data_IF_047622256392
#
_entry.id   IF_047622256392
#
_cell.length_a   1.000
_cell.length_b   1.000
_cell.length_c   1.000
_cell.angle_alpha   90.00
_cell.angle_beta   90.00
_cell.angle_gamma   90.00
#
_symmetry.space_group_name_H-M   'P 1'
#
loop_
_entity.id
_entity.type
_entity.pdbx_description
1 polymer ?
#
# COMPACT_ATOMS: atom_id res chain seq x y z
N UNK A 1 12.85 -21.70 -3.33
CA UNK A 1 12.72 -21.44 -1.78
C UNK A 1 13.08 -20.07 -0.83
N UNK A 2 13.74 -18.96 -1.95
CA UNK A 2 14.69 -18.40 -1.13
C UNK A 2 13.89 -16.83 -0.79
N UNK A 3 13.20 -16.97 -1.41
CA UNK A 3 12.12 -15.63 -1.91
C UNK A 3 11.80 -14.76 -0.48
N UNK A 4 11.47 -15.51 0.46
CA UNK A 4 10.63 -15.31 2.06
C UNK A 4 11.64 -14.92 3.12
N UNK A 5 12.81 -14.66 3.08
CA UNK A 5 12.96 -14.68 4.22
C UNK A 5 12.56 -13.54 5.34
N UNK A 6 12.26 -13.93 6.58
CA UNK A 6 11.57 -12.96 7.24
C UNK A 6 12.38 -11.76 7.68
N UNK A 7 12.87 -10.56 7.35
CA UNK A 7 13.46 -9.75 8.12
C UNK A 7 12.60 -9.40 9.07
N UNK A 8 13.03 -9.26 10.57
CA UNK A 8 12.35 -9.22 11.71
C UNK A 8 12.55 -7.53 11.51
N UNK A 9 11.63 -6.85 11.23
CA UNK A 9 12.21 -5.48 10.91
C UNK A 9 11.47 -4.90 12.66
N UNK A 10 12.72 -4.27 13.06
CA UNK A 10 12.07 -3.92 14.30
C UNK A 10 10.84 -2.81 13.91
N UNK A 11 9.68 -2.58 14.46
CA UNK A 11 8.73 -1.85 14.64
C UNK A 11 9.36 -0.68 15.35
N UNK A 12 9.95 0.02 15.09
CA UNK A 12 9.71 1.83 15.43
C UNK A 12 8.37 2.37 16.08
N UNK A 13 8.24 1.74 17.43
CA UNK A 13 6.74 2.39 18.31
C UNK A 13 7.12 3.85 18.79
N UNK A 14 8.07 4.21 18.91
CA UNK A 14 8.95 5.45 19.23
C UNK A 14 7.51 6.66 18.97
N UNK A 15 7.28 6.49 18.39
CA UNK A 15 6.83 8.19 17.14
C UNK A 15 4.90 8.48 17.92
N UNK A 16 4.80 6.79 17.84
CA UNK A 16 2.79 7.11 17.94
C UNK A 16 2.41 7.69 19.34
N UNK A 17 3.05 7.29 20.41
CA UNK A 17 2.22 7.69 21.83
C UNK A 17 1.57 9.22 21.54
N UNK A 18 2.19 9.96 21.13
CA UNK A 18 1.83 11.66 21.58
C UNK A 18 0.92 11.78 20.19
N UNK A 19 0.77 11.06 18.88
CA UNK A 19 -0.77 11.19 18.28
C UNK A 19 -1.86 10.77 18.82
N UNK A 20 -1.85 9.65 19.77
CA UNK A 20 -3.06 8.98 20.33
C UNK A 20 -3.30 9.90 21.80
N UNK A 21 -2.35 10.37 22.01
CA UNK A 21 -2.67 11.59 23.34
C UNK A 21 -3.48 12.54 23.59
N UNK A 22 -3.75 13.07 22.15
CA UNK A 22 -4.19 14.81 22.08
C UNK A 22 -5.67 14.14 21.89
N UNK A 23 -6.76 13.18 21.64
CA UNK A 23 -7.93 13.20 22.34
C UNK A 23 -8.54 12.73 23.54
N UNK A 24 -7.45 11.85 24.37
CA UNK A 24 -7.54 11.27 25.44
C UNK A 24 -7.00 12.05 26.94
N UNK A 25 -6.56 13.22 26.56
CA UNK A 25 -6.41 14.21 27.41
C UNK A 25 -7.91 14.90 27.97
N UNK A 26 -8.53 14.25 28.83
CA UNK A 26 -9.98 14.41 29.38
C UNK A 26 -9.90 16.25 29.41
N UNK A 27 -11.02 17.13 29.27
CA UNK A 27 -10.87 18.62 29.41
C UNK A 27 -10.71 18.60 30.94
N UNK A 28 -9.11 18.53 31.13
CA UNK A 28 -9.01 18.75 32.77
C UNK A 28 -9.20 19.41 33.77
N UNK A 29 -9.98 20.55 33.49
CA UNK A 29 -11.09 21.53 34.21
C UNK A 29 -11.98 20.85 34.53
N UNK A 30 -12.83 19.73 34.12
CA UNK A 30 -14.02 19.22 34.86
C UNK A 30 -13.54 18.18 35.59
N UNK A 31 -12.06 17.68 35.60
CA UNK A 31 -12.36 16.27 36.26
C UNK A 31 -11.26 16.80 37.58
N UNK A 32 -10.17 17.98 37.08
CA UNK A 32 -10.17 18.45 38.54
C UNK A 32 -11.02 18.87 39.40
N UNK A 33 -12.13 19.42 38.91
CA UNK A 33 -13.19 19.96 39.79
C UNK A 33 -13.81 18.92 41.13
N UNK A 34 -13.47 17.22 41.05
CA UNK A 34 -13.48 16.75 42.02
C UNK A 34 -12.64 15.73 42.25
N UNK A 35 -11.39 16.70 42.61
CA UNK A 35 -10.32 16.84 43.77
C UNK A 35 -10.31 17.95 44.73
N UNK A 36 -9.31 17.41 45.69
CA UNK A 36 -9.14 18.46 46.68
C UNK A 36 -8.75 19.99 45.91
N UNK A 37 -8.73 21.03 46.52
CA UNK A 37 -8.14 22.07 45.60
C UNK A 37 -6.70 21.84 44.91
N UNK A 38 -5.98 21.65 46.23
CA UNK A 38 -4.71 21.37 46.28
C UNK A 38 -4.47 20.41 45.23
N UNK A 39 -4.81 19.25 45.14
CA UNK A 39 -4.55 17.95 43.84
C UNK A 39 -4.69 18.68 43.16
N UNK A 40 -5.97 19.10 42.59
CA UNK A 40 -6.61 20.01 41.51
C UNK A 40 -5.54 20.90 40.93
N UNK A 41 -4.65 21.97 41.14
CA UNK A 41 -3.96 22.44 41.33
C UNK A 41 -2.84 21.57 40.53
N UNK A 42 -2.49 20.39 41.56
CA UNK A 42 -0.69 19.70 41.17
C UNK A 42 -1.24 18.95 39.48
N UNK A 43 -2.32 18.08 39.64
CA UNK A 43 -3.20 17.70 38.09
C UNK A 43 -3.11 18.51 37.22
N UNK A 44 -3.86 20.09 37.53
CA UNK A 44 -3.43 20.84 36.27
C UNK A 44 -1.85 21.17 35.88
N UNK A 45 -0.83 21.26 36.78
CA UNK A 45 0.26 21.59 36.43
C UNK A 45 1.23 20.42 35.93
N UNK A 46 0.93 19.08 36.51
CA UNK A 46 1.30 17.98 35.78
C UNK A 46 1.06 17.62 34.38
N UNK A 47 -0.64 18.10 34.14
CA UNK A 47 -0.89 17.82 32.22
C UNK A 47 -0.25 18.98 32.09
N UNK A 48 0.36 20.17 31.95
CA UNK A 48 0.84 21.15 31.64
C UNK A 48 2.31 20.92 31.38
N UNK A 49 2.94 19.64 32.24
CA UNK A 49 4.54 19.60 32.40
C UNK A 49 4.03 17.98 31.25
N UNK A 50 3.28 17.54 31.11
CA UNK A 50 3.24 16.60 30.58
C UNK A 50 3.17 16.81 28.71
N UNK A 51 2.31 17.70 28.79
CA UNK A 51 1.60 18.37 27.24
C UNK A 51 3.12 18.94 26.16
N UNK A 52 4.28 19.85 27.63
CA UNK A 52 5.84 20.53 27.11
C UNK A 52 6.14 19.06 27.40
N UNK A 53 6.63 18.05 27.23
CA UNK A 53 6.95 16.95 27.12
C UNK A 53 8.44 16.49 28.41
N UNK A 54 7.72 17.58 29.51
CA UNK A 54 8.74 17.29 30.74
C UNK A 54 8.03 16.51 31.59
N UNK A 55 8.47 15.37 31.13
CA UNK A 55 7.76 13.59 31.71
C UNK A 55 8.63 13.47 33.51
N UNK A 56 9.59 14.09 33.72
CA UNK A 56 9.62 14.11 35.36
C UNK A 56 8.77 15.29 36.11
N UNK A 57 8.53 16.30 35.92
CA UNK A 57 7.76 16.86 36.15
C UNK A 57 6.14 16.59 36.39
N UNK A 58 5.94 15.89 35.22
CA UNK A 58 4.72 15.40 34.69
C UNK A 58 4.21 14.13 35.69
N UNK A 59 5.40 13.43 35.83
CA UNK A 59 5.48 12.15 36.68
C UNK A 59 5.19 12.52 38.05
N UNK A 60 6.08 13.49 38.91
CA UNK A 60 6.30 13.55 40.10
C UNK A 60 4.70 14.53 40.80
N UNK A 61 4.47 15.57 39.55
CA UNK A 61 2.89 15.58 40.08
C UNK A 61 1.87 14.67 39.61
N UNK A 62 1.93 13.93 38.99
CA UNK A 62 0.91 12.69 38.97
C UNK A 62 0.68 11.79 40.23
N UNK A 63 2.02 11.65 41.01
CA UNK A 63 2.23 10.74 41.96
C UNK A 63 2.08 11.63 43.23
N UNK A 64 2.24 12.62 43.15
CA UNK A 64 1.43 13.60 44.34
C UNK A 64 -0.05 13.17 44.27
N UNK A 65 -0.39 13.87 43.76
CA UNK A 65 -1.97 13.74 42.72
C UNK A 65 -2.83 12.48 43.27
N UNK A 66 -1.65 11.28 43.01
CA UNK A 66 -2.23 9.82 43.55
C UNK A 66 -2.02 9.66 45.01
N UNK A 67 -1.34 10.28 45.74
CA UNK A 67 -1.20 10.26 47.09
C UNK A 67 -1.99 11.47 47.95
N UNK A 68 -2.49 12.18 47.62
CA UNK A 68 -3.63 13.14 47.89
C UNK A 68 -4.51 12.63 47.74
N UNK A 69 -4.97 11.99 46.60
CA UNK A 69 -6.13 11.49 46.06
C UNK A 69 -6.47 10.25 45.65
N UNK A 70 -5.60 8.86 46.69
CA UNK A 70 -5.34 7.84 46.06
C UNK A 70 -6.66 7.06 45.45
N UNK A 71 -7.93 7.61 45.97
CA UNK A 71 -9.07 6.67 44.78
C UNK A 71 -9.62 7.33 43.58
N UNK A 72 -8.70 8.34 43.30
CA UNK A 72 -9.06 8.69 41.91
C UNK A 72 -7.97 8.41 41.02
N UNK A 73 -8.78 7.40 39.73
CA UNK A 73 -8.33 6.73 38.88
C UNK A 73 -7.43 7.07 37.75
N UNK A 74 -7.86 8.99 37.51
CA UNK A 74 -7.20 9.30 36.37
C UNK A 74 -5.89 9.57 37.13
N UNK A 75 -5.44 9.69 37.93
CA UNK A 75 -3.83 10.21 38.45
C UNK A 75 -2.93 9.00 38.10
N UNK A 76 -3.53 7.54 38.51
CA UNK A 76 -2.99 6.86 38.21
C UNK A 76 -2.55 6.03 36.64
N UNK A 77 -3.87 6.66 36.07
CA UNK A 77 -3.63 6.47 34.77
C UNK A 77 -2.99 7.32 33.92
N UNK A 78 -2.52 8.68 34.45
CA UNK A 78 -1.85 9.60 34.08
C UNK A 78 -0.08 8.79 34.00
N UNK A 79 0.13 8.69 35.63
CA UNK A 79 0.67 8.22 36.02
C UNK A 79 1.77 7.15 35.14
N UNK A 80 0.20 5.89 35.14
CA UNK A 80 1.15 5.00 34.30
C UNK A 80 1.54 5.36 32.34
N UNK A 81 1.48 6.57 32.03
CA UNK A 81 1.32 7.20 30.66
C UNK A 81 2.85 7.28 30.64
N UNK A 82 2.85 8.60 31.75
CA UNK A 82 3.93 9.43 31.76
C UNK A 82 5.80 7.78 32.37
N UNK A 83 4.64 7.07 33.25
CA UNK A 83 6.34 6.01 33.25
C UNK A 83 6.61 5.11 31.53
N UNK A 84 5.54 4.62 30.92
CA UNK A 84 5.34 4.16 29.90
C UNK A 84 6.36 5.12 29.20
N UNK A 85 6.43 6.57 28.38
CA UNK A 85 7.09 7.20 28.28
C UNK A 85 8.32 7.39 28.29
N UNK A 86 8.61 7.08 30.02
CA UNK A 86 9.67 6.59 30.47
C UNK A 86 10.77 5.75 30.04
N UNK A 87 10.25 4.86 29.69
CA UNK A 87 10.59 3.53 29.59
C UNK A 87 10.61 2.73 30.86
N UNK A 88 9.77 3.15 31.61
CA UNK A 88 9.65 2.03 33.33
C UNK A 88 8.42 1.70 33.07
N UNK A 89 8.66 0.42 32.03
CA UNK A 89 7.61 -0.33 31.43
C UNK A 89 6.20 -1.19 33.06
N UNK A 90 7.13 -1.72 33.78
CA UNK A 90 7.10 -2.71 34.95
C UNK A 90 5.98 -1.81 35.99
N UNK A 91 6.21 -0.38 36.25
CA UNK A 91 5.56 1.04 37.40
C UNK A 91 4.83 1.33 36.84
N UNK A 92 4.86 1.30 34.55
CA UNK A 92 3.51 1.55 34.10
C UNK A 92 2.45 0.74 34.18
N UNK A 93 2.52 -0.35 34.15
CA UNK A 93 1.55 -1.81 34.40
C UNK A 93 0.76 -1.44 35.88
N UNK A 94 1.86 -1.65 36.81
CA UNK A 94 0.98 -1.22 38.23
C UNK A 94 0.11 -0.23 38.11
N UNK A 95 0.38 1.20 37.65
CA UNK A 95 0.21 2.48 38.17
C UNK A 95 -1.49 2.03 36.80
N UNK A 96 -1.63 1.44 35.98
CA UNK A 96 -2.41 1.15 34.93
C UNK A 96 -3.37 0.01 35.59
N UNK A 97 -2.87 -0.82 36.16
CA UNK A 97 -3.73 -1.98 37.26
C UNK A 97 -4.77 -1.27 38.00
N UNK A 98 -3.97 -0.56 39.03
CA UNK A 98 -4.27 0.32 40.32
C UNK A 98 -5.33 1.67 39.39
N UNK A 99 -5.51 2.14 38.55
CA UNK A 99 -6.57 2.83 37.51
C UNK A 99 -7.46 1.97 37.77
N UNK A 100 -7.61 0.84 36.71
CA UNK A 100 -8.62 -0.22 36.13
C UNK A 100 -8.99 -0.82 37.64
N UNK A 101 -8.68 -0.87 38.86
CA UNK A 101 -9.20 -1.49 40.02
C UNK A 101 -10.19 -0.31 40.30
N UNK A 102 -9.74 1.01 40.49
CA UNK A 102 -10.48 2.01 40.40
C UNK A 102 -11.86 2.09 39.73
N UNK A 103 -11.53 2.17 38.53
CA UNK A 103 -12.48 2.14 37.60
C UNK A 103 -12.56 1.05 36.52
N UNK A 104 -13.08 0.38 36.80
CA UNK A 104 -12.53 -1.19 35.52
C UNK A 104 -12.96 -0.52 34.29
N UNK A 105 -13.78 0.31 33.62
CA UNK A 105 -14.27 0.83 32.32
C UNK A 105 -13.59 2.16 32.27
N UNK A 106 -12.41 2.91 32.42
CA UNK A 106 -11.60 4.05 32.63
C UNK A 106 -10.80 3.79 31.01
N UNK A 107 -11.83 4.83 30.27
CA UNK A 107 -11.13 4.47 28.57
C UNK A 107 -9.91 4.93 28.32
N UNK A 108 -9.47 4.17 27.56
CA UNK A 108 -7.67 3.83 27.40
C UNK A 108 -6.62 3.20 28.12
N UNK A 109 -7.53 2.41 29.32
CA UNK A 109 -6.40 2.06 30.27
C UNK A 109 -5.90 0.71 29.98
N UNK A 110 -7.05 -0.24 29.73
CA UNK A 110 -6.66 -1.49 28.96
C UNK A 110 -5.66 -1.51 27.64
N UNK A 111 -6.18 -0.31 27.06
CA UNK A 111 -5.11 -0.27 25.61
C UNK A 111 -4.20 -0.01 26.23
N UNK A 112 -3.68 1.05 27.05
CA UNK A 112 -1.84 1.21 27.28
C UNK A 112 -1.35 -0.33 28.14
N UNK A 113 -2.39 -0.71 28.66
CA UNK A 113 -1.93 -1.78 29.50
C UNK A 113 -1.22 -2.51 29.16
N UNK A 114 -2.44 -3.26 27.45
CA UNK A 114 -1.66 -3.85 26.73
C UNK A 114 -0.60 -3.79 26.21
N UNK A 115 -0.85 -2.34 25.81
CA UNK A 115 0.82 -1.78 24.55
C UNK A 115 1.84 -1.77 25.59
N UNK A 116 1.81 -1.39 27.31
CA UNK A 116 3.05 -1.36 28.42
C UNK A 116 3.66 -3.12 27.93
N UNK A 117 2.77 -4.02 28.43
CA UNK A 117 2.61 -5.35 28.02
C UNK A 117 3.44 -6.37 27.13
N UNK A 118 2.87 -5.18 25.70
CA UNK A 118 3.55 -5.79 24.55
C UNK A 118 4.88 -5.59 24.61
N UNK A 119 5.25 -4.19 24.93
CA UNK A 119 6.12 -3.73 24.97
C UNK A 119 7.65 -4.72 25.79
N UNK A 120 7.11 -5.19 26.52
CA UNK A 120 7.46 -6.36 27.60
C UNK A 120 7.57 -7.71 26.98
N UNK A 121 7.05 -8.15 25.67
CA UNK A 121 6.81 -9.28 25.02
C UNK A 121 5.90 -10.16 25.65
N UNK A 122 4.85 -9.53 27.10
CA UNK A 122 3.79 -10.23 27.46
C UNK A 122 2.85 -10.29 26.57
N UNK A 123 2.97 -11.14 25.30
CA UNK A 123 1.60 -10.95 24.54
C UNK A 123 0.67 -11.20 24.82
N UNK A 124 0.71 -12.15 25.50
CA UNK A 124 -0.89 -13.05 26.34
C UNK A 124 -1.74 -12.04 26.67
N UNK A 125 -1.16 -11.47 27.88
CA UNK A 125 -1.40 -10.27 28.84
C UNK A 125 -1.62 -9.67 27.87
N UNK A 126 -1.19 -8.69 27.62
CA UNK A 126 -1.51 -7.46 26.22
C UNK A 126 -3.02 -8.02 25.56
N UNK A 127 -2.47 -9.26 24.95
CA UNK A 127 -4.17 -9.55 24.25
C UNK A 127 -5.31 -9.68 25.07
N UNK A 128 -5.23 -10.04 26.27
CA UNK A 128 -6.32 -9.89 27.07
C UNK A 128 -6.84 -8.83 27.72
N UNK A 129 -5.20 -7.79 27.64
CA UNK A 129 -5.70 -6.34 28.00
C UNK A 129 -6.50 -5.48 27.10
N UNK A 130 -6.03 -5.44 25.99
CA UNK A 130 -6.71 -5.27 25.01
C UNK A 130 -7.93 -5.21 23.91
N UNK A 131 -8.82 -6.88 24.09
CA UNK A 131 -9.87 -7.25 23.93
C UNK A 131 -10.79 -6.40 25.14
N UNK A 132 -10.72 -6.52 26.36
CA UNK A 132 -11.53 -5.77 27.54
C UNK A 132 -11.34 -4.23 26.94
N UNK A 133 -10.61 -3.24 26.67
CA UNK A 133 -10.82 -2.40 26.21
C UNK A 133 -12.04 -2.41 24.75
N UNK A 134 -11.34 -3.55 23.34
CA UNK A 134 -11.93 -3.44 22.41
C UNK A 134 -13.71 -3.62 23.20
N UNK A 135 -13.83 -4.47 23.48
CA UNK A 135 -15.35 -5.05 24.43
C UNK A 135 -15.44 -3.45 25.10
N UNK A 136 -15.49 -3.09 25.50
CA UNK A 136 -15.79 -1.87 26.42
C UNK A 136 -15.71 -0.39 25.14
N UNK A 137 -15.36 -0.48 24.70
CA UNK A 137 -15.39 0.43 23.35
C UNK A 137 -15.24 0.36 22.26
N UNK A 138 -15.85 -0.84 21.40
CA UNK A 138 -16.07 -1.28 20.27
C UNK A 138 -15.55 -0.31 19.01
N UNK A 139 -16.09 0.96 19.10
CA UNK A 139 -15.41 2.05 18.16
C UNK A 139 -14.06 2.60 18.24
N UNK A 140 -13.41 2.26 19.12
CA UNK A 140 -12.12 2.65 19.47
C UNK A 140 -11.20 1.83 18.17
N UNK A 141 -10.94 2.61 17.23
CA UNK A 141 -9.72 1.96 16.28
C UNK A 141 -8.39 1.92 16.36
N UNK A 142 -7.97 3.21 17.78
CA UNK A 142 -6.72 2.40 18.17
C UNK A 142 -6.59 1.14 18.80
N UNK A 143 -7.70 0.60 19.72
CA UNK A 143 -7.92 -0.55 20.28
C UNK A 143 -8.06 -1.87 19.31
N UNK A 144 -8.58 -1.71 18.48
CA UNK A 144 -8.47 -2.69 17.33
C UNK A 144 -7.55 -2.84 16.77
N UNK A 145 -6.61 -1.72 16.20
CA UNK A 145 -5.43 -1.85 15.39
C UNK A 145 -4.60 -2.52 16.65
N UNK A 146 -4.10 -1.86 17.98
CA UNK A 146 -3.00 -2.70 18.90
C UNK A 146 -3.84 -4.21 19.17
N UNK A 147 -5.34 -4.59 18.83
CA UNK A 147 -5.40 -5.94 18.77
C UNK A 147 -4.62 -6.71 17.55
N UNK A 148 -4.92 -6.25 16.47
CA UNK A 148 -4.15 -6.34 15.34
C UNK A 148 -2.75 -6.87 15.27
N UNK A 149 -1.69 -5.45 15.72
CA UNK A 149 -0.43 -5.95 16.47
C UNK A 149 -0.04 -6.98 17.57
N UNK A 150 -0.90 -7.27 18.48
CA UNK A 150 -0.22 -7.60 19.14
C UNK A 150 -0.51 -9.19 18.44
N UNK A 151 -1.65 -9.63 17.91
CA UNK A 151 -2.21 -11.06 17.48
C UNK A 151 -1.07 -11.36 16.05
N UNK A 152 -0.35 -10.07 15.53
CA UNK A 152 0.66 -10.47 14.36
C UNK A 152 2.24 -10.99 15.40
N UNK A 153 2.26 -10.33 16.78
CA UNK A 153 3.76 -10.69 17.28
C UNK A 153 2.91 -11.91 17.66
N UNK A 154 1.94 -12.33 17.96
CA UNK A 154 1.67 -13.86 17.84
C UNK A 154 1.31 -15.11 16.62
N UNK A 155 2.14 -14.19 16.07
CA UNK A 155 1.71 -15.18 14.64
C UNK A 155 0.49 -15.81 14.38
N UNK A 156 -0.23 -15.00 13.93
CA UNK A 156 -2.16 -14.63 14.23
C UNK A 156 -2.48 -14.13 13.37
N UNK A 157 -1.92 -14.31 11.60
CA UNK A 157 -2.74 -13.21 10.77
C UNK A 157 -3.26 -13.25 10.07
N UNK A 158 -4.44 -14.45 10.65
CA UNK A 158 -5.67 -14.19 10.17
C UNK A 158 -7.03 -13.49 11.23
N UNK A 159 -6.53 -13.50 12.89
CA UNK A 159 -6.83 -12.94 13.89
C UNK A 159 -6.75 -11.57 13.67
N UNK A 160 -5.40 -11.31 12.78
CA UNK A 160 -4.62 -9.80 13.51
C UNK A 160 -5.62 -8.88 12.02
N UNK A 161 -5.65 -9.60 11.02
CA UNK A 161 -6.51 -9.23 9.36
C UNK A 161 -7.43 -8.64 9.82
N UNK A 162 -8.12 -9.71 10.86
CA UNK A 162 -9.69 -9.25 11.19
C UNK A 162 -9.93 -7.90 12.29
N UNK A 163 -8.90 -7.99 13.06
CA UNK A 163 -8.66 -6.97 13.85
C UNK A 163 -8.53 -5.34 13.26
N UNK A 164 -7.84 -5.69 12.45
CA UNK A 164 -7.15 -4.17 11.20
C UNK A 164 -8.19 -4.13 10.41
N UNK A 165 -8.63 -4.68 9.84
CA UNK A 165 -10.12 -4.69 8.55
C UNK A 165 -10.85 -3.95 9.56
N UNK A 166 -11.31 -4.02 10.75
CA UNK A 166 -12.22 -3.50 11.79
C UNK A 166 -11.61 -2.03 12.24
N UNK A 167 -10.26 -1.78 12.68
CA UNK A 167 -9.23 -0.84 13.10
C UNK A 167 -9.90 -0.22 11.64
N UNK A 168 -9.35 -0.22 10.20
CA UNK A 168 -9.66 0.40 9.05
C UNK A 168 -10.93 1.37 8.76
N UNK A 169 -12.02 0.28 8.89
CA UNK A 169 -13.58 0.13 9.17
C UNK A 169 -13.73 1.59 10.23
N UNK A 170 -13.20 1.52 11.08
CA UNK A 170 -13.54 3.00 11.67
C UNK A 170 -13.10 4.10 12.04
N UNK A 171 -10.90 4.20 11.15
CA UNK A 171 -10.49 4.94 10.72
C UNK A 171 -9.96 4.87 8.97
N UNK A 172 -10.12 5.16 8.37
CA UNK A 172 -10.07 4.72 6.67
C UNK A 172 -8.83 5.42 6.30
N UNK A 173 -8.14 6.88 7.01
CA UNK A 173 -7.52 7.31 6.43
C UNK A 173 -6.09 6.92 6.91
N UNK A 174 -6.58 6.16 8.36
CA UNK A 174 -5.14 6.25 9.12
C UNK A 174 -4.42 5.45 8.46
N UNK A 175 -2.95 6.03 8.35
CA UNK A 175 -1.68 5.04 7.43
C UNK A 175 -1.47 4.05 7.90
N UNK A 176 -1.42 4.30 9.71
CA UNK A 176 -0.38 3.10 10.51
C UNK A 176 -1.18 1.87 10.79
N UNK A 177 -3.02 2.12 10.56
CA UNK A 177 -3.70 0.82 10.10
C UNK A 177 -3.64 0.37 8.76
N UNK A 178 -3.49 1.17 7.72
CA UNK A 178 -3.67 0.55 6.71
C UNK A 178 -2.04 -0.44 6.51
N UNK A 179 -0.86 0.32 6.63
CA UNK A 179 0.60 -0.31 6.84
C UNK A 179 0.06 -1.80 7.41
N UNK A 180 -0.64 -1.52 8.99
CA UNK A 180 -0.26 -3.30 9.90
C UNK A 180 -1.52 -4.19 9.02
N UNK A 181 -2.72 -3.54 8.71
CA UNK A 181 -3.60 -4.03 7.79
C UNK A 181 -2.80 -4.96 6.67
N UNK A 182 -1.82 -4.26 5.75
CA UNK A 182 -1.13 -5.09 4.52
C UNK A 182 -0.36 -5.78 4.73
N UNK A 183 0.33 -5.25 5.88
CA UNK A 183 1.43 -6.73 6.57
C UNK A 183 0.40 -8.11 6.79
N UNK A 184 -0.74 -7.76 7.63
CA UNK A 184 -1.35 -8.81 8.16
C UNK A 184 -1.66 -9.68 6.90
N UNK A 185 -2.96 -9.24 5.97
CA UNK A 185 -3.13 -10.03 4.84
C UNK A 185 -2.19 -10.13 4.13
N UNK A 186 -1.03 -9.81 3.91
CA UNK A 186 0.61 -10.67 3.19
C UNK A 186 0.83 -11.80 3.89
N UNK A 187 0.85 -11.82 5.11
CA UNK A 187 0.86 -12.79 5.93
C UNK A 187 -0.23 -13.94 5.64
N UNK A 188 -1.13 -13.72 5.45
CA UNK A 188 -2.66 -14.62 5.66
C UNK A 188 -2.16 -15.26 3.86
N UNK A 189 -2.00 -14.16 2.83
CA UNK A 189 -2.04 -15.17 1.92
C UNK A 189 -0.94 -15.73 1.72
N UNK A 190 0.43 -15.66 2.19
CA UNK A 190 1.16 -16.39 1.91
C UNK A 190 1.08 -17.39 3.04
N UNK A 191 0.49 -17.20 4.14
CA UNK A 191 0.12 -18.89 4.87
C UNK A 191 -1.00 -19.70 3.58
N UNK A 192 -1.79 -19.04 2.80
CA UNK A 192 -2.66 -19.66 2.16
C UNK A 192 -1.47 -20.61 1.10
N UNK A 193 -1.05 -19.78 0.63
CA UNK A 193 0.00 -20.47 -0.54
C UNK A 193 0.67 -21.33 -0.38
N UNK A 194 1.69 -21.23 1.12
CA UNK A 194 2.18 -22.56 2.05
C UNK A 194 0.89 -24.09 2.14
N UNK A 195 -0.07 -23.27 2.41
CA UNK A 195 -0.61 -24.46 2.06
C UNK A 195 -1.00 -25.22 1.07
N UNK A 196 -1.13 -24.72 0.28
CA UNK A 196 -1.66 -24.91 -1.34
C UNK A 196 -1.00 -25.83 -1.85
N UNK A 197 0.68 -25.31 -1.47
CA UNK A 197 1.58 -26.10 -1.83
C UNK A 197 1.42 -27.28 -1.20
N UNK A 198 1.54 -27.75 -0.09
CA UNK A 198 1.94 -28.51 1.17
C UNK A 198 0.65 -29.47 0.59
N UNK A 199 -0.87 -29.35 0.32
CA UNK A 199 -1.77 -30.22 0.14
C UNK A 199 -1.96 -30.69 -1.17
N UNK A 200 -1.48 -29.98 -2.31
CA UNK A 200 -1.81 -30.28 -3.33
C UNK A 200 -0.80 -29.57 -4.07
N UNK A 201 0.57 -30.06 -4.01
CA UNK A 201 1.37 -29.88 -4.67
C UNK A 201 1.58 -29.80 -6.69
N UNK A 202 0.48 -30.81 -6.86
CA UNK A 202 0.55 -30.58 -8.46
C UNK A 202 -1.26 -29.95 -9.15
N UNK A 203 -1.66 -29.76 -8.64
CA UNK A 203 -2.37 -28.60 -8.95
C UNK A 203 -2.45 -27.57 -9.76
N UNK A 204 -3.33 -26.95 -10.97
CA UNK A 204 -3.09 -25.82 -11.80
C UNK A 204 -2.54 -24.77 -10.69
N UNK A 205 -3.43 -24.69 -10.09
CA UNK A 205 -2.90 -23.40 -9.66
C UNK A 205 -1.67 -23.12 -8.86
N UNK A 206 -1.53 -24.46 -8.43
CA UNK A 206 0.09 -24.12 -8.21
C UNK A 206 1.12 -23.86 -9.11
N UNK A 207 0.85 -24.36 -10.43
CA UNK A 207 0.97 -23.66 -11.57
C UNK A 207 0.89 -22.78 -11.91
N UNK A 208 -0.56 -21.87 -11.59
CA UNK A 208 -0.50 -21.02 -12.46
C UNK A 208 -0.09 -19.91 -11.37
N UNK A 209 0.11 -20.06 -9.87
CA UNK A 209 1.27 -19.37 -9.24
C UNK A 209 2.53 -18.99 -9.49
N UNK A 210 3.07 -20.30 -9.14
CA UNK A 210 4.58 -20.69 -9.91
C UNK A 210 4.52 -19.75 -11.01
N UNK A 211 3.95 -19.88 -12.53
CA UNK A 211 4.45 -19.25 -13.19
C UNK A 211 4.30 -17.75 -13.08
N UNK A 212 3.09 -17.06 -12.33
CA UNK A 212 3.52 -15.62 -12.24
C UNK A 212 4.62 -15.65 -11.48
N UNK A 213 4.95 -15.83 -10.49
CA UNK A 213 6.45 -15.80 -9.36
C UNK A 213 7.28 -15.74 -10.42
N UNK A 214 7.44 -16.78 -11.11
CA UNK A 214 8.57 -16.69 -13.21
C UNK A 214 8.66 -15.58 -13.68
N UNK A 215 7.29 -14.91 -13.95
CA UNK A 215 6.85 -13.78 -15.01
C UNK A 215 7.38 -12.93 -14.15
N UNK A 216 7.04 -12.17 -13.24
CA UNK A 216 7.45 -11.13 -11.72
C UNK A 216 9.02 -11.18 -11.73
N UNK A 217 9.79 -12.25 -11.90
CA UNK A 217 11.07 -12.72 -11.70
C UNK A 217 11.50 -12.63 -12.88
N UNK A 218 10.65 -12.02 -14.14
CA UNK A 218 11.59 -11.99 -15.08
C UNK A 218 11.81 -13.56 -16.14
N UNK A 219 11.86 -14.37 -15.42
CA UNK A 219 12.37 -16.10 -16.35
C UNK A 219 10.94 -16.31 -16.53
N UNK A 220 10.94 -15.56 -18.23
CA UNK A 220 9.58 -16.21 -18.78
C UNK A 220 9.41 -17.68 -19.27
N UNK A 221 10.45 -18.09 -19.42
CA UNK A 221 10.80 -19.57 -20.03
C UNK A 221 10.01 -20.13 -18.82
N UNK A 222 10.73 -20.08 -17.62
CA UNK A 222 9.96 -21.14 -16.87
C UNK A 222 8.35 -20.76 -16.45
N UNK A 223 8.04 -19.19 -16.25
CA UNK A 223 6.78 -18.99 -16.36
C UNK A 223 5.52 -19.47 -17.45
N UNK A 224 6.21 -19.54 -18.68
CA UNK A 224 5.53 -20.59 -19.67
C UNK A 224 5.59 -21.51 -19.63
N UNK A 225 6.49 -22.62 -19.33
CA UNK A 225 6.76 -23.79 -18.42
C UNK A 225 5.04 -24.29 -17.38
N UNK A 226 5.45 -23.55 -16.63
CA UNK A 226 4.10 -23.59 -15.27
C UNK A 226 2.86 -23.29 -16.08
N UNK A 227 2.89 -22.37 -16.61
CA UNK A 227 1.37 -21.96 -16.76
C UNK A 227 0.94 -23.29 -18.26
N UNK A 228 1.42 -23.33 -18.89
CA UNK A 228 1.14 -25.11 -20.00
C UNK A 228 1.37 -26.16 -19.25
N UNK A 229 1.92 -26.44 -17.67
CA UNK A 229 1.61 -27.47 -16.90
C UNK A 229 0.02 -27.19 -16.35
N UNK A 230 -0.40 -26.05 -15.68
CA UNK A 230 -1.55 -25.31 -15.33
C UNK A 230 -2.59 -25.68 -16.40
N UNK A 231 -2.29 -25.18 -17.87
CA UNK A 231 -3.54 -25.46 -18.90
C UNK A 231 -3.56 -26.83 -18.82
N UNK A 232 -2.84 -27.92 -18.62
CA UNK A 232 -2.83 -29.50 -19.50
C UNK A 232 -3.79 -30.19 -18.20
N UNK A 233 -3.88 -29.45 -17.00
CA UNK A 233 -4.39 -30.14 -16.05
C UNK A 233 -5.46 -29.14 -15.81
N UNK A 234 -5.94 -28.18 -16.25
CA UNK A 234 -6.96 -27.42 -16.31
C UNK A 234 -7.36 -26.82 -17.90
N UNK A 235 -7.72 -27.71 -18.87
CA UNK A 235 -7.65 -26.55 -20.38
C UNK A 235 -8.74 -25.95 -20.54
N UNK A 236 -9.56 -26.27 -19.72
CA UNK A 236 -11.01 -25.28 -19.90
C UNK A 236 -11.03 -24.25 -18.87
N UNK A 237 -10.46 -23.57 -18.14
CA UNK A 237 -10.68 -22.95 -17.23
C UNK A 237 -9.77 -21.74 -17.65
N UNK A 238 -11.18 -20.53 -17.65
CA UNK A 238 -10.41 -19.00 -18.07
C UNK A 238 -9.46 -18.32 -17.53
N UNK A 239 -8.56 -17.65 -17.84
CA UNK A 239 -7.68 -17.03 -17.71
C UNK A 239 -6.23 -17.81 -17.75
N UNK A 240 -6.02 -18.40 -17.86
CA UNK A 240 -4.93 -19.07 -18.00
C UNK A 240 -4.47 -19.32 -18.99
N UNK A 241 -4.68 -19.29 -20.65
CA UNK A 241 -4.48 -18.57 -21.86
C UNK A 241 -4.37 -17.35 -21.75
N UNK A 242 -5.13 -16.47 -21.32
CA UNK A 242 -4.56 -15.17 -21.31
C UNK A 242 -3.52 -15.14 -20.40
N UNK A 243 -3.03 -15.07 -19.47
CA UNK A 243 -2.09 -15.61 -18.15
C UNK A 243 -0.79 -15.61 -19.22
N UNK A 244 -0.57 -16.67 -19.97
CA UNK A 244 0.62 -17.30 -20.82
C UNK A 244 0.66 -16.58 -21.95
N UNK A 245 -0.41 -15.83 -22.83
CA UNK A 245 -0.08 -14.92 -23.98
C UNK A 245 0.43 -13.39 -23.17
N UNK A 246 -0.25 -13.23 -22.11
CA UNK A 246 0.78 -11.79 -21.80
C UNK A 246 2.20 -12.01 -21.28
N UNK A 247 2.70 -13.35 -20.85
CA UNK A 247 4.00 -13.90 -20.58
C UNK A 247 4.53 -13.85 -21.85
N UNK A 248 3.95 -14.21 -23.04
CA UNK A 248 4.80 -14.79 -24.26
C UNK A 248 4.70 -13.18 -24.66
N UNK A 249 3.83 -12.45 -24.81
CA UNK A 249 4.51 -10.79 -24.92
C UNK A 249 5.59 -10.12 -24.42
N UNK A 250 5.63 -10.69 -22.93
CA UNK A 250 6.61 -9.91 -22.63
C UNK A 250 8.33 -10.40 -22.64
N UNK A 251 8.01 -11.96 -23.28
CA UNK A 251 8.88 -12.57 -23.77
C UNK A 251 9.34 -12.42 -25.64
N UNK A 252 8.36 -11.13 -25.92
CA UNK A 252 8.68 -10.96 -27.47
C UNK A 252 8.14 -12.19 -28.39
N UNK A 253 7.70 -12.97 -27.91
CA UNK A 253 6.94 -14.32 -28.77
C UNK A 253 5.41 -14.12 -29.39
N UNK A 254 5.75 -12.77 -30.15
CA UNK A 254 4.22 -12.11 -30.57
C UNK A 254 3.47 -13.60 -31.26
N UNK A 255 3.39 -14.57 -32.11
CA UNK A 255 2.96 -15.21 -32.58
C UNK A 255 2.03 -16.23 -31.57
N UNK A 256 3.14 -16.66 -30.55
CA UNK A 256 2.65 -17.74 -29.40
C UNK A 256 1.59 -16.95 -28.55
N UNK A 257 1.74 -15.41 -28.90
CA UNK A 257 0.91 -14.41 -27.62
C UNK A 257 -0.27 -14.04 -28.22
N UNK A 258 -0.60 -14.15 -29.73
CA UNK A 258 -1.91 -14.11 -30.49
C UNK A 258 -2.51 -16.25 -30.10
N UNK A 259 -2.01 -16.24 -30.45
CA UNK A 259 -2.39 -17.64 -30.62
C UNK A 259 -3.13 -18.62 -28.93
N UNK A 260 -2.14 -18.12 -27.60
CA UNK A 260 -2.44 -17.92 -26.48
C UNK A 260 -3.98 -16.92 -25.79
N UNK A 261 -3.78 -15.90 -26.75
CA UNK A 261 -5.27 -14.94 -26.71
C UNK A 261 -6.44 -15.99 -27.31
N UNK A 262 -6.25 -15.77 -28.49
CA UNK A 262 -7.24 -16.88 -29.48
C UNK A 262 -7.67 -18.17 -28.51
N UNK A 263 -7.25 -18.81 -27.87
CA UNK A 263 -7.21 -19.99 -27.44
C UNK A 263 -8.35 -19.57 -25.91
N UNK A 264 -7.72 -18.14 -25.39
CA UNK A 264 -8.79 -17.75 -24.53
C UNK A 264 -10.24 -17.52 -24.79
N UNK A 265 -9.72 -16.57 -25.84
CA UNK A 265 -11.58 -16.27 -26.54
C UNK A 265 -11.91 -17.64 -26.83
N UNK A 266 -11.74 -19.11 -26.80
CA UNK A 266 -12.49 -19.92 -27.57
C UNK A 266 -13.45 -20.39 -26.11
N UNK A 267 -12.44 -20.48 -24.84
CA UNK A 267 -13.04 -20.65 -23.47
C UNK A 267 -14.02 -19.66 -22.93
N UNK A 268 -13.53 -18.43 -23.26
CA UNK A 268 -14.01 -17.18 -22.96
C UNK A 268 -14.45 -16.08 -23.75
N UNK A 269 -15.28 -16.33 -24.56
CA UNK A 269 -15.63 -15.06 -25.81
C UNK A 269 -16.19 -13.50 -25.41
N UNK A 270 -16.03 -13.62 -23.86
CA UNK A 270 -16.22 -12.23 -23.25
C UNK A 270 -14.84 -11.82 -22.62
N UNK A 271 -13.88 -12.26 -22.76
CA UNK A 271 -12.88 -11.80 -22.29
C UNK A 271 -12.15 -10.16 -23.04
N UNK A 272 -12.64 -9.45 -23.04
CA UNK A 272 -12.17 -7.82 -23.17
C UNK A 272 -10.64 -7.91 -23.40
N UNK A 273 -9.89 -8.22 -22.31
CA UNK A 273 -8.30 -8.01 -22.32
C UNK A 273 -7.56 -9.00 -23.39
N UNK A 274 -8.19 -10.17 -23.52
CA UNK A 274 -7.74 -11.24 -24.74
C UNK A 274 -8.17 -10.59 -25.70
N UNK A 275 -8.66 -10.33 -26.22
CA UNK A 275 -9.63 -9.19 -27.16
C UNK A 275 -8.63 -7.93 -27.50
N UNK A 276 -8.18 -7.03 -26.61
CA UNK A 276 -7.79 -6.02 -26.88
C UNK A 276 -6.18 -6.44 -27.35
N UNK A 277 -5.79 -7.16 -26.23
CA UNK A 277 -3.96 -7.69 -26.35
C UNK A 277 -4.04 -8.13 -28.02
N UNK A 278 -5.10 -9.34 -28.92
CA UNK A 278 -5.18 -9.41 -30.00
C UNK A 278 -5.04 -8.44 -30.54
N UNK A 279 -6.04 -7.19 -30.78
CA UNK A 279 -6.03 -6.15 -31.45
C UNK A 279 -4.41 -4.97 -31.63
N UNK A 280 -3.88 -5.24 -30.33
CA UNK A 280 -2.38 -4.49 -30.13
C UNK A 280 -1.65 -5.58 -30.97
N UNK A 281 -1.64 -7.00 -31.02
CA UNK A 281 -0.11 -7.43 -32.00
C UNK A 281 -1.56 -7.18 -33.26
N UNK A 282 -2.03 -7.39 -33.85
CA UNK A 282 -2.53 -7.04 -35.44
C UNK A 282 -2.03 -5.74 -35.56
N UNK A 283 -2.26 -4.69 -34.84
CA UNK A 283 -1.75 -3.26 -35.45
C UNK A 283 -0.29 -3.12 -35.22
N UNK A 284 0.62 -4.02 -34.39
CA UNK A 284 1.85 -4.18 -34.66
C UNK A 284 2.52 -4.50 -35.78
N UNK A 285 1.59 -5.76 -35.83
CA UNK A 285 2.13 -6.46 -37.22
C UNK A 285 1.38 -5.57 -38.44
N UNK A 286 1.12 -4.44 -38.32
CA UNK A 286 0.54 -3.47 -39.69
C UNK A 286 -1.27 -3.74 -40.18
N UNK A 287 -1.73 -4.61 -39.49
CA UNK A 287 -3.05 -5.11 -39.78
C UNK A 287 -3.81 -3.96 -39.18
N UNK A 288 -3.96 -3.01 -39.71
CA UNK A 288 -4.93 -1.92 -38.93
C UNK A 288 -6.29 -2.09 -38.96
N UNK A 289 -6.49 -3.19 -40.10
CA UNK A 289 -8.35 -3.33 -39.91
C UNK A 289 -8.74 -4.09 -39.04
N UNK A 290 -7.80 -5.33 -38.73
CA UNK A 290 -8.67 -6.00 -37.84
C UNK A 290 -7.34 -5.74 -36.29
N UNK A 291 -6.76 -4.48 -36.26
CA UNK A 291 -6.16 -3.87 -35.33
C UNK A 291 -7.62 -3.24 -34.36
N UNK A 292 -7.78 -2.90 -35.63
CA UNK A 292 -9.22 -1.23 -35.16
C UNK A 292 -10.34 -1.98 -34.61
N UNK A 293 -10.44 -3.30 -35.34
CA UNK A 293 -12.35 -4.30 -35.29
C UNK A 293 -12.26 -4.59 -33.96
N UNK A 294 -11.00 -5.34 -33.47
CA UNK A 294 -10.50 -6.12 -31.97
C UNK A 294 -10.61 -5.14 -30.96
N UNK A 295 -9.90 -3.88 -31.06
CA UNK A 295 -9.45 -3.08 -30.13
C UNK A 295 -11.34 -1.92 -29.38
N UNK A 296 -11.99 -1.77 -30.97
CA UNK A 296 -13.00 -1.19 -30.80
C UNK A 296 -14.41 -2.21 -29.74
N UNK A 297 -14.11 -3.34 -30.70
CA UNK A 297 -14.84 -4.61 -29.84
C UNK A 297 -14.90 -4.29 -28.14
N UNK A 298 -13.18 -5.02 -27.75
CA UNK A 298 -12.77 -4.91 -26.53
C UNK A 298 -12.95 -3.80 -26.02
N UNK A 299 -13.48 -2.25 -26.07
CA UNK A 299 -13.43 -1.25 -25.73
C UNK A 299 -14.58 -0.84 -25.29
N UNK A 300 -15.89 -1.76 -25.98
CA UNK A 300 -17.65 -1.42 -26.02
C UNK A 300 -17.66 -2.27 -24.87
N UNK A 301 -16.84 -3.69 -25.22
CA UNK A 301 -17.71 -4.73 -23.88
C UNK A 301 -16.85 -4.00 -22.32
N UNK A 302 -15.73 -3.63 -22.47
CA UNK A 302 -15.13 -3.13 -21.03
C UNK A 302 -14.35 -2.07 -21.51
N UNK A 303 -15.00 -0.79 -21.31
CA UNK A 303 -14.95 0.75 -21.34
C UNK A 303 -13.40 1.06 -20.48
N UNK A 304 -12.29 1.84 -20.97
CA UNK A 304 -11.95 2.27 -19.92
C UNK A 304 -10.17 1.30 -19.78
N UNK A 305 -9.84 0.45 -21.00
CA UNK A 305 -8.49 -0.52 -21.01
C UNK A 305 -7.37 0.95 -21.58
N UNK A 306 -6.57 0.34 -20.46
CA UNK A 306 -5.26 0.88 -20.69
C UNK A 306 -4.57 1.18 -22.06
N UNK A 307 -4.21 2.41 -22.47
CA UNK A 307 -3.77 2.88 -23.82
C UNK A 307 -4.79 2.61 -25.17
N UNK A 308 -5.81 2.23 -24.67
CA UNK A 308 -7.13 1.86 -25.67
C UNK A 308 -7.42 2.90 -26.99
N UNK A 309 -7.03 4.43 -26.60
CA UNK A 309 -7.10 5.57 -27.78
C UNK A 309 -5.43 5.38 -28.60
N UNK A 310 -4.48 5.30 -27.41
CA UNK A 310 -3.55 5.37 -28.15
C UNK A 310 -3.20 4.28 -29.77
N UNK A 311 -3.86 2.74 -29.41
CA UNK A 311 -3.62 1.82 -30.08
C UNK A 311 -4.63 1.95 -31.09
N UNK A 312 -6.34 2.20 -30.54
CA UNK A 312 -7.25 3.02 -32.40
C UNK A 312 -6.12 4.00 -33.10
N UNK A 313 -5.06 4.95 -32.35
CA UNK A 313 -4.55 6.22 -33.04
C UNK A 313 -3.73 5.36 -34.21
N UNK A 314 -3.24 4.41 -33.61
CA UNK A 314 -2.01 3.81 -34.33
C UNK A 314 -3.18 2.55 -35.84
N UNK A 315 -3.72 2.21 -35.60
CA UNK A 315 -4.76 0.83 -36.04
C UNK A 315 -5.38 2.17 -37.16
N UNK A 316 -5.64 3.35 -36.79
CA UNK A 316 -6.10 4.38 -37.86
C UNK A 316 -5.09 4.97 -38.42
N UNK A 317 -4.18 5.04 -37.77
CA UNK A 317 -2.55 5.77 -38.74
C UNK A 317 -2.58 4.71 -39.80
N UNK A 318 -2.54 3.56 -39.80
CA UNK A 318 -2.42 2.09 -40.71
C UNK A 318 -3.25 2.49 -42.07
N UNK A 319 -4.66 2.48 -41.40
CA UNK A 319 -5.50 2.34 -42.41
C UNK A 319 -5.60 3.75 -43.08
N UNK A 320 -4.95 4.76 -43.14
CA UNK A 320 -4.87 6.06 -43.86
C UNK A 320 -5.65 7.05 -43.45
N UNK A 321 -6.57 7.11 -41.98
CA UNK A 321 -7.73 7.76 -41.56
C UNK A 321 -7.28 8.77 -40.93
N UNK A 322 -6.48 9.90 -40.93
CA UNK A 322 -5.44 10.18 -40.64
C UNK A 322 -5.83 11.45 -39.39
N UNK A 323 -7.26 11.45 -39.74
CA UNK A 323 -7.84 12.63 -39.16
C UNK A 323 -8.77 11.77 -38.28
N UNK A 324 -8.86 10.81 -38.06
CA UNK A 324 -9.77 9.58 -36.74
C UNK A 324 -8.32 9.56 -35.90
N UNK A 325 -6.96 8.99 -36.66
CA UNK A 325 -5.86 8.82 -35.37
C UNK A 325 -5.26 10.12 -35.23
N UNK A 326 -5.38 11.37 -35.62
CA UNK A 326 -5.07 12.45 -34.96
C UNK A 326 -6.61 12.67 -33.38
N UNK A 327 -7.81 12.40 -34.06
CA UNK A 327 -8.81 12.38 -33.21
C UNK A 327 -8.51 11.40 -31.63
N UNK A 328 -7.72 10.41 -31.69
CA UNK A 328 -7.76 9.33 -30.89
C UNK A 328 -6.30 9.59 -30.18
N UNK A 329 -5.42 10.04 -30.61
CA UNK A 329 -3.94 10.46 -30.23
C UNK A 329 -4.30 11.61 -29.10
N UNK A 330 -4.65 12.57 -29.31
CA UNK A 330 -5.85 13.95 -28.42
C UNK A 330 -5.70 13.17 -27.53
N UNK A 331 -6.97 12.65 -27.57
CA UNK A 331 -7.69 12.02 -26.23
C UNK A 331 -6.76 10.81 -25.39
N UNK A 332 -5.82 10.30 -26.12
CA UNK A 332 -5.08 9.51 -25.39
C UNK A 332 -3.87 10.47 -25.09
N UNK A 333 -3.68 11.23 -25.33
CA UNK A 333 -3.03 12.36 -24.20
C UNK A 333 -3.62 13.43 -23.58
N UNK A 334 -4.99 13.01 -22.99
CA UNK A 334 -5.79 13.93 -22.30
C UNK A 334 -6.02 12.64 -21.21
N UNK A 335 -6.27 11.77 -21.39
CA UNK A 335 -6.90 10.90 -20.57
C UNK A 335 -5.72 9.45 -20.35
N UNK A 336 -4.71 9.35 -20.27
CA UNK A 336 -3.65 8.47 -20.55
C UNK A 336 -2.65 8.75 -18.92
N UNK A 337 -2.47 7.85 -18.61
CA UNK A 337 -1.53 8.18 -16.54
C UNK A 337 -0.37 7.45 -17.29
N UNK A 338 -0.19 6.83 -18.13
CA UNK A 338 1.31 6.39 -18.63
C UNK A 338 2.01 7.27 -19.27
N UNK A 339 3.15 7.96 -18.78
CA UNK A 339 4.26 8.88 -19.51
C UNK A 339 4.76 8.47 -21.14
N UNK A 340 5.00 7.76 -21.31
CA UNK A 340 5.33 6.71 -22.47
C UNK A 340 4.77 6.89 -23.34
N UNK A 341 3.38 6.57 -23.02
CA UNK A 341 2.03 6.08 -23.86
C UNK A 341 2.00 7.86 -24.68
N UNK A 342 1.80 9.13 -23.49
CA UNK A 342 1.41 10.29 -23.63
C UNK A 342 2.50 10.81 -24.89
N UNK A 343 3.83 10.71 -24.33
CA UNK A 343 5.44 10.82 -24.87
C UNK A 343 4.61 10.49 -26.49
N UNK A 344 4.65 8.91 -26.89
CA UNK A 344 4.76 8.49 -28.04
C UNK A 344 3.13 8.94 -28.98
N UNK A 345 2.33 9.04 -28.17
CA UNK A 345 1.07 9.77 -28.73
C UNK A 345 1.42 11.11 -29.56
N UNK A 346 2.39 12.22 -28.75
CA UNK A 346 2.76 13.29 -29.19
C UNK A 346 3.79 13.15 -30.70
N UNK A 347 4.61 12.16 -30.41
CA UNK A 347 5.12 11.85 -31.54
C UNK A 347 4.41 11.69 -32.53
N UNK A 348 3.33 10.45 -32.44
CA UNK A 348 2.33 9.93 -34.14
C UNK A 348 1.75 11.23 -34.41
N UNK A 349 1.48 11.98 -33.40
CA UNK A 349 0.04 13.66 -34.19
C UNK A 349 1.56 14.38 -34.50
N UNK A 350 2.78 14.32 -34.09
CA UNK A 350 3.76 15.55 -34.69
C UNK A 350 3.47 14.82 -36.51
N UNK A 351 3.76 13.30 -36.49
CA UNK A 351 4.11 12.54 -37.59
C UNK A 351 2.66 13.06 -38.92
N UNK A 352 1.48 12.83 -38.05
CA UNK A 352 0.25 13.14 -38.68
C UNK A 352 0.09 14.24 -39.24
N UNK A 353 0.23 15.15 -38.06
CA UNK A 353 0.38 16.66 -38.65
C UNK A 353 0.76 17.20 -40.15
N UNK A 354 1.81 16.52 -40.14
CA UNK A 354 2.66 16.71 -41.51
C UNK A 354 2.32 16.22 -42.71
N UNK A 355 1.46 14.93 -42.33
CA UNK A 355 0.61 14.10 -43.62
C UNK A 355 -0.48 15.05 -44.15
N UNK A 356 -1.29 15.81 -43.36
CA UNK A 356 -1.87 16.60 -42.96
C UNK A 356 -1.97 18.47 -43.33
N UNK A 357 -0.92 18.73 -44.13
CA UNK A 357 -0.35 19.87 -44.38
C UNK A 357 -0.48 20.73 -43.15
N UNK A 358 -0.21 20.42 -41.81
CA UNK A 358 -0.45 21.48 -40.49
C UNK A 358 0.79 21.70 -40.17
N UNK A 359 1.53 22.38 -40.78
CA UNK A 359 2.91 22.43 -40.45
C UNK A 359 3.03 23.53 -38.74
N UNK A 360 2.55 23.69 -38.51
CA UNK A 360 2.40 24.16 -37.11
C UNK A 360 2.47 23.54 -36.06
N UNK A 361 1.31 22.78 -36.37
CA UNK A 361 0.67 22.00 -35.23
C UNK A 361 1.47 20.43 -34.82
N UNK A 362 2.24 20.52 -36.30
CA UNK A 362 3.39 19.22 -36.08
C UNK A 362 4.64 20.05 -35.44
N UNK A 363 4.49 20.87 -35.62
CA UNK A 363 6.18 21.55 -34.85
C UNK A 363 5.72 21.38 -33.17
N UNK A 364 4.40 22.15 -32.74
CA UNK A 364 4.30 21.94 -31.55
C UNK A 364 4.15 20.87 -31.43
N UNK A 365 3.36 19.47 -31.87
CA UNK A 365 3.65 18.20 -31.53
C UNK A 365 4.66 17.48 -31.07
N UNK A 366 5.96 17.76 -32.14
CA UNK A 366 7.32 17.17 -32.05
C UNK A 366 8.11 18.30 -30.54
N UNK A 367 7.80 19.43 -30.72
CA UNK A 367 8.87 20.46 -29.41
C UNK A 367 8.02 19.70 -28.14
N UNK A 368 6.68 19.31 -27.55
CA UNK A 368 6.15 18.54 -26.94
C UNK A 368 6.74 17.23 -26.95
N UNK A 369 6.64 15.84 -27.83
CA UNK A 369 7.56 14.74 -27.88
C UNK A 369 9.36 15.23 -27.16
N UNK A 370 9.70 16.12 -27.27
CA UNK A 370 11.57 16.37 -27.15
C UNK A 370 11.38 16.88 -25.65
N UNK A 371 10.23 17.71 -25.83
CA UNK A 371 10.21 18.05 -24.18
C UNK A 371 10.29 17.14 -22.82
N UNK A 372 8.91 16.08 -23.22
CA UNK A 372 8.82 14.98 -22.53
C UNK A 372 10.02 14.13 -22.19
N UNK A 373 10.40 13.61 -23.62
CA UNK A 373 11.90 12.87 -23.39
C UNK A 373 13.04 13.72 -22.54
N UNK A 374 13.33 14.71 -22.95
CA UNK A 374 14.45 15.23 -22.12
C UNK A 374 13.75 15.23 -20.74
N UNK A 375 12.42 15.15 -20.22
CA UNK A 375 12.55 15.25 -18.87
C UNK A 375 12.28 14.12 -18.32
N UNK A 376 11.88 12.73 -19.28
CA UNK A 376 12.16 11.49 -18.54
C UNK A 376 13.75 10.91 -18.29
N UNK A 377 14.22 11.16 -19.38
CA UNK A 377 15.98 11.14 -19.59
C UNK A 377 16.52 11.38 -18.09
N UNK A 378 16.21 12.72 -17.76
CA UNK A 378 16.65 13.63 -16.85
C UNK A 378 16.35 13.08 -15.49
N UNK A 379 14.77 12.26 -15.27
CA UNK A 379 14.51 12.16 -14.05
C UNK A 379 15.25 10.31 -13.92
N UNK A 380 15.56 9.98 -14.87
CA UNK A 380 15.96 8.50 -15.00
C UNK A 380 17.38 8.53 -14.34
N UNK A 381 18.55 9.99 -15.01
CA UNK A 381 19.64 10.14 -14.65
C UNK A 381 19.75 10.37 -13.18
N UNK A 382 18.96 11.02 -12.63
CA UNK A 382 18.32 11.33 -10.92
C UNK A 382 18.27 10.15 -10.36
N UNK A 383 17.65 8.98 -11.30
CA UNK A 383 17.27 8.07 -10.00
C UNK A 383 18.92 7.36 -10.38
N UNK A 384 19.46 6.87 -11.52
CA UNK A 384 20.82 6.01 -11.23
C UNK A 384 21.62 6.83 -10.00
N UNK A 385 21.39 8.04 -10.13
CA UNK A 385 22.93 8.37 -9.00
C UNK A 385 22.03 8.39 -7.62
N UNK A 386 20.79 8.52 -7.12
CA UNK A 386 20.71 8.04 -6.08
C UNK A 386 20.76 6.93 -5.80
N UNK A 387 20.41 5.80 -6.73
CA UNK A 387 20.80 4.83 -6.44
C UNK A 387 22.02 4.21 -6.36
N UNK A 388 23.29 4.82 -7.15
CA UNK A 388 24.79 4.80 -6.91
C UNK A 388 24.78 5.56 -5.29
N UNK A 389 24.69 6.47 -5.25
CA UNK A 389 24.86 6.69 -3.68
C UNK A 389 23.69 6.14 -2.93
N UNK A 390 23.08 5.35 -2.76
CA UNK A 390 22.38 4.56 -1.56
C UNK A 390 23.35 3.25 -1.84
N UNK A 391 23.92 2.62 -2.58
CA UNK A 391 24.95 1.56 -2.62
C UNK A 391 26.32 2.14 -1.87
N UNK A 392 27.00 3.24 -2.02
CA UNK A 392 28.06 3.77 -1.76
C UNK A 392 28.15 5.37 -1.31
N UNK A 393 27.88 5.51 0.12
CA UNK A 393 27.54 6.61 0.29
C UNK A 393 28.88 7.76 0.43
N UNK A 394 30.02 6.84 0.29
CA UNK A 394 31.03 7.93 0.32
C UNK A 394 31.08 8.17 -1.12
N UNK A 395 30.92 7.97 -1.94
CA UNK A 395 31.03 9.08 -3.30
C UNK A 395 29.83 9.91 -3.58
N UNK A 396 29.16 10.03 -2.51
CA UNK A 396 28.32 11.05 -2.78
C UNK A 396 29.31 12.14 -3.29
N UNK A 397 28.58 12.89 -4.41
CA UNK A 397 28.88 14.21 -4.89
C UNK A 397 28.66 15.15 -3.61
N UNK A 398 29.06 16.18 -3.11
CA UNK A 398 28.67 17.21 -2.09
C UNK A 398 27.72 18.29 -2.69
N UNK A 399 26.81 18.76 -2.24
CA UNK A 399 26.04 19.80 -2.28
C UNK A 399 26.46 21.07 -2.94
N UNK A 400 25.53 21.48 -3.47
CA UNK A 400 26.13 22.26 -4.81
C UNK A 400 25.72 23.47 -3.39
N UNK A 401 27.15 24.63 -3.54
CA UNK A 401 27.26 25.45 -2.65
C UNK A 401 26.21 26.51 -2.63
N UNK A 402 25.40 27.24 -1.45
CA UNK A 402 24.59 27.89 -1.85
C UNK A 402 24.68 29.51 -2.69
N UNK A 403 24.05 29.83 -3.39
CA UNK A 403 24.03 31.24 -4.07
C UNK A 403 24.40 32.46 -3.35
N UNK A 404 25.12 32.93 -3.60
CA UNK A 404 25.33 34.25 -2.22
C UNK A 404 24.55 35.23 -2.27
N UNK A 405 23.68 35.80 -1.82
CA UNK A 405 22.46 36.36 -1.92
C UNK A 405 23.10 37.77 -2.96
N UNK A 406 22.39 38.42 -3.65
CA UNK A 406 22.87 39.62 -4.61
C UNK A 406 22.16 40.62 -4.21
#
# INVERSE_FOLDING_TARGET
MAVFAPSRWPIKVTKFIFCLLAPLLYPGRQLAAQLPPEASTIFTQASNAMRQGDLNKAGDGFAEVAKLAPAFAEAHFNLGLVREEQGRLDEAIASFEKALKLKPRLHGANLFLGVAQYKLNHYDQALSAVRKETEAYPRDASAWMWLGIIELARDRPEEAAAALDKAAQLAPDNTDILYHRGQAHLLVSRSSYERMFKEDPKSWRVHEVLGQIDADAERYNDAISEYLEAIKLAPTQPGLHEELGAVYRRALKSDEADAAFQAELEINPHNALARYERGVLATERGDGAKGKELIEAAVAEKPGLPHSDYNLGRAEKLLGNDAAAVAHLERAIASDLDPETVEQSWYQLGTLYRRLHRPEDSQKALAMFQKLKDESSEASHQALIKLKNKQNPNDAEPPPAPEKPR
#
